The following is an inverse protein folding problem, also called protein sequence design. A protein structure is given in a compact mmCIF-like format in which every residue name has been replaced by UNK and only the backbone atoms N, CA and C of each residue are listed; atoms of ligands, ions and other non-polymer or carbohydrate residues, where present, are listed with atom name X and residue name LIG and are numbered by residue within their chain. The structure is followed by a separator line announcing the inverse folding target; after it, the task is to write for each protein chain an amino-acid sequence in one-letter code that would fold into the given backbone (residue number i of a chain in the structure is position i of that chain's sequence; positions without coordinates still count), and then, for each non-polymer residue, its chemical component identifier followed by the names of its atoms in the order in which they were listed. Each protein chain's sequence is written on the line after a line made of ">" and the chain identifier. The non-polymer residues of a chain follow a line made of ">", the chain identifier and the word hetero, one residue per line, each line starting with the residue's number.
data_IF_197244411956
#
_entry.id   IF_197244411956
#
_cell.length_a   1.000
_cell.length_b   1.000
_cell.length_c   1.000
_cell.angle_alpha   90.00
_cell.angle_beta   90.00
_cell.angle_gamma   90.00
#
_symmetry.space_group_name_H-M   'P 1'
#
loop_
_entity.id
_entity.type
_entity.pdbx_description
1 polymer ?
#
# COMPACT_ATOMS: atom_id res chain seq x y z
N UNK A 1 -0.70 8.88 2.69
CA UNK A 1 -2.50 9.13 2.61
C UNK A 1 -3.35 8.16 1.87
N UNK A 2 -4.22 7.70 2.58
CA UNK A 2 -4.98 7.01 1.86
C UNK A 2 -6.31 7.69 1.88
N UNK A 3 -7.14 7.22 0.94
CA UNK A 3 -8.46 8.12 0.98
C UNK A 3 -9.59 6.56 1.08
N UNK A 4 -10.55 6.99 2.60
CA UNK A 4 -11.10 5.75 2.30
C UNK A 4 -12.54 5.98 1.75
N UNK A 5 -12.86 5.34 0.54
CA UNK A 5 -14.41 5.23 -0.19
C UNK A 5 -15.32 3.96 0.29
N UNK A 6 -16.10 3.77 1.72
CA UNK A 6 -16.55 3.05 2.62
C UNK A 6 -15.82 1.56 2.67
N UNK A 7 -15.88 0.73 2.14
CA UNK A 7 -15.16 -0.50 2.05
C UNK A 7 -13.70 -0.34 1.80
N UNK A 8 -13.29 0.26 0.66
CA UNK A 8 -12.17 0.13 0.21
C UNK A 8 -11.09 1.29 0.55
N UNK A 9 -10.07 1.17 1.03
CA UNK A 9 -8.63 1.98 1.28
C UNK A 9 -7.95 2.45 -0.38
N UNK A 10 -8.48 3.25 -0.90
CA UNK A 10 -7.27 4.14 -1.65
C UNK A 10 -6.13 4.50 -1.52
N UNK A 11 -5.28 3.79 -1.71
CA UNK A 11 -3.52 3.54 -1.17
C UNK A 11 -3.49 4.85 -2.12
N UNK A 12 -3.64 5.88 -2.49
CA UNK A 12 -3.39 7.30 -3.67
C UNK A 12 -1.76 7.40 -3.24
N UNK A 13 -1.19 7.77 -2.21
CA UNK A 13 0.09 7.66 -2.20
C UNK A 13 0.85 7.36 -1.03
N UNK A 14 2.14 6.71 -0.90
CA UNK A 14 2.87 6.94 0.38
C UNK A 14 3.65 8.00 -0.50
N UNK A 15 3.52 9.38 0.50
CA UNK A 15 4.75 10.47 0.17
C UNK A 15 5.46 9.94 1.20
N UNK A 16 6.62 9.37 0.74
CA UNK A 16 7.95 9.14 1.37
C UNK A 16 9.01 9.93 0.63
N UNK A 17 9.39 10.80 1.49
CA UNK A 17 10.15 12.34 0.89
C UNK A 17 11.11 11.81 -0.05
N UNK A 18 11.66 11.85 -1.18
CA UNK A 18 12.87 11.63 -2.03
C UNK A 18 14.36 11.34 -1.26
N UNK A 19 14.47 11.94 -0.17
CA UNK A 19 15.43 12.21 0.80
C UNK A 19 15.71 11.06 1.82
N UNK A 20 14.18 10.34 2.07
CA UNK A 20 14.88 9.10 2.34
C UNK A 20 14.25 7.69 1.65
N UNK A 21 14.53 7.89 0.79
CA UNK A 21 14.41 6.70 -0.71
C UNK A 21 16.12 5.72 -0.13
N UNK A 22 15.85 4.78 -0.39
CA UNK A 22 17.23 3.92 -0.26
C UNK A 22 17.50 3.38 1.39
N UNK A 23 16.66 3.65 2.28
CA UNK A 23 16.62 3.08 3.77
C UNK A 23 15.62 1.92 3.87
N UNK A 24 14.99 1.63 2.97
CA UNK A 24 13.97 0.94 3.18
C UNK A 24 12.84 1.12 4.23
N UNK A 25 12.59 2.73 4.50
CA UNK A 25 11.41 2.73 5.51
C UNK A 25 10.68 2.90 4.47
N UNK A 26 10.36 3.32 3.47
CA UNK A 26 9.19 3.04 2.22
C UNK A 26 8.28 2.02 2.41
N UNK A 27 9.21 0.82 2.45
CA UNK A 27 8.89 -0.67 2.11
C UNK A 27 7.59 -0.93 3.95
N UNK A 28 8.62 -0.39 4.55
CA UNK A 28 7.86 -0.53 5.94
C UNK A 28 6.73 0.01 6.33
N UNK A 29 6.46 1.01 5.77
CA UNK A 29 5.44 1.66 6.00
C UNK A 29 3.95 1.30 5.00
N UNK A 30 4.39 0.33 3.98
CA UNK A 30 3.55 0.44 2.50
C UNK A 30 3.20 -1.05 3.40
N UNK A 31 4.36 -1.69 4.23
CA UNK A 31 3.58 -2.90 4.92
C UNK A 31 2.96 -3.16 5.90
N UNK A 32 2.89 -2.05 6.70
CA UNK A 32 2.24 -1.88 7.65
C UNK A 32 1.07 -1.27 7.28
N UNK A 33 0.65 -0.49 6.80
CA UNK A 33 -0.86 -0.64 6.24
C UNK A 33 -1.42 -1.34 5.19
N UNK A 34 -0.71 -2.06 4.17
CA UNK A 34 -0.97 -3.41 3.96
C UNK A 34 -1.53 -4.50 4.67
N UNK A 35 -0.82 -4.96 5.88
CA UNK A 35 -1.13 -5.66 6.96
C UNK A 35 -2.41 -4.97 7.61
N UNK A 36 -2.40 -3.76 7.93
CA UNK A 36 -3.86 -3.14 8.86
C UNK A 36 -4.71 -3.55 7.76
N UNK A 37 -4.74 -3.22 6.50
CA UNK A 37 -6.11 -3.56 6.03
C UNK A 37 -6.34 -4.83 6.19
N UNK A 38 -5.19 -5.69 5.89
CA UNK A 38 -6.19 -7.21 5.67
C UNK A 38 -6.35 -7.38 7.30
N UNK A 39 -5.77 -7.14 8.30
CA UNK A 39 -6.80 -6.80 9.59
C UNK A 39 -8.36 -6.76 9.68
N UNK A 40 -8.19 -6.08 8.86
CA UNK A 40 -9.64 -4.86 8.61
C UNK A 40 -10.43 -6.08 7.82
N UNK A 41 -10.02 -6.59 6.94
CA UNK A 41 -10.19 -7.38 5.86
C UNK A 41 -11.10 -6.39 4.69
N UNK A 42 -10.45 -5.21 4.57
CA UNK A 42 -10.54 -4.26 3.88
C UNK A 42 -9.42 -4.35 2.61
N UNK A 43 -10.15 -3.45 1.30
CA UNK A 43 -9.71 -4.22 0.19
C UNK A 43 -8.90 -2.74 0.16
N UNK A 44 -7.52 -2.65 -0.93
CA UNK A 44 -6.54 -1.70 -1.38
C UNK A 44 -6.86 -1.01 -2.82
N UNK A 45 -6.62 -0.26 -3.38
CA UNK A 45 -6.36 0.42 -5.00
C UNK A 45 -5.25 0.54 -4.89
N UNK A 46 -4.29 -0.27 -5.52
CA UNK A 46 -2.89 0.72 -5.89
C UNK A 46 -2.77 1.69 -6.79
N UNK A 47 -3.00 2.87 -6.78
CA UNK A 47 -2.88 4.04 -7.57
C UNK A 47 -1.81 4.50 -7.44
N UNK A 48 -0.55 4.17 -6.93
CA UNK A 48 0.81 4.67 -7.12
C UNK A 48 1.52 3.98 -7.44
N UNK A 49 2.79 3.79 -8.62
CA UNK A 49 3.23 2.93 -9.37
C UNK A 49 4.61 2.33 -8.53
N UNK A 50 4.66 2.98 -6.95
CA UNK A 50 5.50 2.35 -6.02
C UNK A 50 4.70 0.94 -5.47
N UNK A 51 3.97 2.05 -5.30
CA UNK A 51 3.09 0.58 -4.33
C UNK A 51 2.33 -0.87 -5.41
N UNK A 52 2.19 -0.57 -6.41
CA UNK A 52 2.52 -1.71 -7.69
C UNK A 52 3.75 -2.45 -7.56
N UNK A 53 4.84 -1.74 -8.45
CA UNK A 53 6.21 -2.17 -7.67
C UNK A 53 6.13 -3.13 -6.48
N UNK A 54 5.97 -2.80 -5.47
CA UNK A 54 6.45 -3.38 -4.08
C UNK A 54 5.17 -4.71 -4.25
N UNK A 55 3.78 -4.46 -4.36
CA UNK A 55 3.14 -5.26 -4.93
C UNK A 55 3.18 -6.82 -5.31
N UNK A 56 4.72 -6.41 -7.12
CA UNK A 56 5.12 -7.39 -7.71
C UNK A 56 6.02 -7.69 -6.75
N UNK A 57 6.78 -7.12 -6.30
CA UNK A 57 7.77 -7.97 -5.22
C UNK A 57 7.18 -8.71 -4.19
N UNK A 58 6.08 -9.32 -3.80
CA UNK A 58 5.10 -9.30 -2.36
C UNK A 58 4.19 -9.80 -3.01
N UNK A 59 3.78 -10.80 -3.66
CA UNK A 59 2.28 -11.08 -4.65
C UNK A 59 1.44 -12.06 -3.60
N UNK A 60 1.98 -11.97 -2.33
CA UNK A 60 1.14 -12.61 -0.81
C UNK A 60 0.03 -11.08 -0.42
N UNK A 61 0.13 -10.29 -0.82
CA UNK A 61 -0.56 -9.19 -0.73
C UNK A 61 -1.35 -8.74 -1.57
N UNK A 62 -1.78 -9.56 -3.04
CA UNK A 62 -2.24 -9.34 -3.95
C UNK A 62 -4.22 -9.71 -4.21
N UNK A 63 -3.96 -10.01 -2.93
CA UNK A 63 -5.58 -10.96 -2.17
C UNK A 63 -6.86 -9.52 -1.74
N UNK A 64 -5.79 -8.30 -1.32
CA UNK A 64 -6.13 -7.29 -0.91
C UNK A 64 -6.44 -6.37 -1.57
N UNK A 65 -6.22 -6.55 -3.16
CA UNK A 65 -6.09 -5.42 -4.21
C UNK A 65 -7.64 -5.77 -4.48
N UNK A 66 -8.41 -4.48 -4.51
CA UNK A 66 -9.80 -4.40 -4.96
C UNK A 66 -9.54 -4.77 -6.51
N UNK A 67 -10.34 -5.27 -7.48
CA UNK A 67 -10.16 -5.55 -8.88
C UNK A 67 -11.33 -4.63 -9.52
#
# INVERSE_FOLDING_TARGET
>A
MYKEEGDIWNLVSTYVPSELRGKGLAADLVRTALDKARSLNKKIIPSCSYVVAFLNKHPNYNDLVAK
#
